data_IF_268899958884
#
_entry.id   IF_268899958884
#
_cell.length_a   1.000
_cell.length_b   1.000
_cell.length_c   1.000
_cell.angle_alpha   90.00
_cell.angle_beta   90.00
_cell.angle_gamma   90.00
#
_symmetry.space_group_name_H-M   'P 1'
#
loop_
_entity.id
_entity.type
_entity.pdbx_description
1 polymer ?
#
# COMPACT_ATOMS: atom_id res chain seq x y z
N UNK A 1 8.78 12.89 -20.82
CA UNK A 1 8.19 13.29 -21.75
C UNK A 1 7.19 14.82 -21.19
N UNK A 2 6.45 15.55 -22.10
CA UNK A 2 5.92 16.65 -21.66
C UNK A 2 4.28 16.07 -21.50
N UNK A 3 3.19 16.76 -20.63
CA UNK A 3 1.98 16.38 -20.48
C UNK A 3 1.77 15.63 -21.41
N UNK A 4 1.05 14.56 -21.80
CA UNK A 4 0.58 13.89 -23.06
C UNK A 4 -1.51 14.13 -22.65
N UNK A 5 -0.93 14.86 -21.81
CA UNK A 5 -3.06 15.31 -21.71
C UNK A 5 -3.12 16.82 -21.76
N UNK A 6 -4.12 17.28 -22.21
CA UNK A 6 -4.84 18.82 -21.62
C UNK A 6 -4.94 18.40 -19.96
N UNK A 7 -4.87 20.32 -19.58
CA UNK A 7 -5.19 20.26 -18.02
C UNK A 7 -6.86 19.62 -17.71
N UNK A 8 -7.71 19.79 -18.84
CA UNK A 8 -9.12 19.25 -18.36
C UNK A 8 -9.18 17.49 -18.34
N UNK A 9 -8.36 16.87 -19.10
CA UNK A 9 -8.37 15.41 -19.35
C UNK A 9 -7.36 14.90 -18.01
N UNK A 10 -6.33 15.69 -17.60
CA UNK A 10 -5.74 15.54 -16.37
C UNK A 10 -6.41 16.01 -15.35
N UNK A 11 -7.23 16.73 -14.94
CA UNK A 11 -7.93 17.11 -13.96
C UNK A 11 -9.10 15.89 -13.73
N UNK A 12 -9.65 15.62 -14.98
CA UNK A 12 -10.50 13.96 -15.00
C UNK A 12 -9.93 12.79 -14.55
N UNK A 13 -8.68 12.65 -14.95
CA UNK A 13 -8.24 11.04 -14.49
C UNK A 13 -7.76 11.27 -13.27
N UNK A 14 -7.46 12.31 -12.76
CA UNK A 14 -7.00 12.15 -11.13
C UNK A 14 -8.20 12.40 -10.41
N UNK A 15 -9.66 12.82 -10.99
CA UNK A 15 -10.75 12.79 -9.97
C UNK A 15 -11.07 11.19 -10.15
N UNK A 16 -10.58 10.28 -10.72
CA UNK A 16 -11.01 8.86 -11.13
C UNK A 16 -10.43 8.14 -10.14
N UNK A 17 -9.25 8.61 -9.57
CA UNK A 17 -8.26 8.21 -8.81
C UNK A 17 -9.16 7.81 -7.49
N UNK A 18 -9.10 6.29 -7.09
CA UNK A 18 -9.88 5.94 -5.45
C UNK A 18 -8.89 6.15 -5.18
N UNK A 19 -8.99 5.94 -3.87
CA UNK A 19 -8.37 6.05 -2.17
C UNK A 19 -8.42 4.93 -1.68
N UNK A 20 -9.54 4.18 -1.63
CA UNK A 20 -10.02 2.47 -1.03
C UNK A 20 -10.61 2.22 -2.44
N UNK A 21 -10.75 0.46 -1.38
CA UNK A 21 -11.24 -0.49 -2.31
C UNK A 21 -10.73 -0.83 -3.75
N UNK A 22 -9.36 -0.12 -4.17
CA UNK A 22 -8.17 -0.12 -5.63
C UNK A 22 -8.52 -1.84 -6.18
N UNK A 23 -8.32 -2.03 -7.13
CA UNK A 23 -7.74 -3.22 -7.34
C UNK A 23 -7.03 -4.34 -6.78
N UNK A 24 -5.49 -3.75 -7.00
CA UNK A 24 -4.41 -4.02 -5.74
C UNK A 24 -5.37 -4.37 -4.03
N UNK A 25 -6.12 -3.89 -3.67
CA UNK A 25 -6.38 -4.19 -1.93
C UNK A 25 -7.46 -5.49 -2.07
N UNK A 26 -8.21 -5.58 -3.03
CA UNK A 26 -9.16 -6.38 -3.42
C UNK A 26 -8.62 -7.87 -3.66
N UNK A 27 -7.56 -7.58 -4.06
CA UNK A 27 -6.77 -8.75 -4.65
C UNK A 27 -6.63 -9.59 -3.33
N UNK A 28 -5.43 -8.58 -2.27
CA UNK A 28 -4.85 -9.02 -1.23
C UNK A 28 -6.08 -9.90 -0.42
N UNK A 29 -7.22 -8.81 -0.26
CA UNK A 29 -8.76 -9.33 0.60
C UNK A 29 -9.59 -10.91 0.42
N UNK A 30 -9.02 -10.93 -1.26
CA UNK A 30 -9.98 -11.94 -1.61
C UNK A 30 -9.05 -13.07 -1.32
N UNK A 31 -8.08 -12.85 -1.09
CA UNK A 31 -7.22 -14.17 -1.15
C UNK A 31 -6.66 -14.44 0.12
N UNK A 32 -6.94 -13.50 1.52
CA UNK A 32 -6.61 -13.72 2.82
C UNK A 32 -8.10 -14.18 2.99
N UNK A 33 -9.04 -13.96 2.36
CA UNK A 33 -10.56 -14.65 3.02
C UNK A 33 -10.69 -15.85 2.52
N UNK A 34 -10.29 -16.24 1.40
CA UNK A 34 -10.36 -17.76 0.88
C UNK A 34 -8.98 -18.97 1.55
N UNK A 35 -8.10 -18.22 2.30
CA UNK A 35 -7.17 -19.21 3.35
C UNK A 35 -7.89 -18.58 4.28
N UNK A 36 -9.17 -18.21 5.16
CA UNK A 36 -9.60 -18.61 6.40
C UNK A 36 -9.63 -17.52 7.07
N UNK A 37 -8.40 -16.44 6.60
CA UNK A 37 -8.19 -15.33 7.61
C UNK A 37 -9.78 -14.22 7.85
N UNK A 38 -9.68 -13.66 8.82
CA UNK A 38 -10.64 -12.87 9.49
C UNK A 38 -9.98 -11.62 9.36
N UNK A 39 -10.55 -10.49 8.82
CA UNK A 39 -9.83 -8.81 8.76
C UNK A 39 -10.64 -8.06 9.11
N UNK A 40 -10.61 -6.49 9.92
CA UNK A 40 -11.09 -5.25 9.44
C UNK A 40 -10.44 -4.67 8.65
N UNK A 41 -10.94 -3.45 7.75
CA UNK A 41 -11.02 -2.78 6.96
C UNK A 41 -10.30 -1.26 7.52
N UNK A 42 -9.51 -0.28 6.63
CA UNK A 42 -9.39 0.94 6.83
C UNK A 42 -9.62 1.38 8.61
N UNK A 43 -9.08 0.34 9.16
CA UNK A 43 -9.29 0.99 10.93
C UNK A 43 -8.60 2.43 11.26
N UNK A 44 -9.44 3.12 11.68
CA UNK A 44 -9.43 4.62 11.95
C UNK A 44 -8.76 4.82 13.37
N UNK A 45 -8.76 3.42 14.69
CA UNK A 45 -8.04 3.35 15.50
C UNK A 45 -6.58 3.08 15.45
N UNK A 46 -5.89 2.72 14.16
CA UNK A 46 -4.42 2.55 14.42
C UNK A 46 -4.04 3.37 13.33
N UNK A 47 -2.68 3.93 13.93
CA UNK A 47 -1.74 4.67 12.85
C UNK A 47 -1.68 4.71 11.36
N UNK A 48 -1.83 5.33 10.38
CA UNK A 48 -1.78 5.29 9.31
C UNK A 48 -2.66 5.16 8.50
N UNK A 49 -4.27 4.12 9.17
CA UNK A 49 -5.27 3.81 8.80
C UNK A 49 -4.97 2.57 7.59
N UNK A 50 -3.95 1.37 8.36
CA UNK A 50 -4.38 -0.11 7.39
C UNK A 50 -5.06 -0.18 6.69
N UNK A 51 -5.03 -0.70 5.51
CA UNK A 51 -5.77 -1.01 4.76
C UNK A 51 -6.75 -2.31 4.96
N UNK A 52 -5.63 -3.46 5.72
CA UNK A 52 -6.05 -4.50 6.28
C UNK A 52 -5.91 -4.48 7.45
N UNK A 53 -6.42 -5.05 8.19
CA UNK A 53 -5.93 -5.12 9.84
C UNK A 53 -6.59 -6.33 10.09
N UNK A 54 -5.69 -7.66 11.00
CA UNK A 54 -5.74 -8.90 11.11
C UNK A 54 -5.63 -8.67 13.05
N UNK A 55 -6.78 -8.76 13.71
CA UNK A 55 -6.00 -8.53 14.82
C UNK A 55 -5.94 -9.72 15.97
N UNK A 56 -6.60 -11.01 15.49
CA UNK A 56 -5.78 -12.48 16.04
C UNK A 56 -4.38 -12.22 15.86
N UNK A 57 -3.70 -11.48 14.78
CA UNK A 57 -2.45 -11.97 14.19
C UNK A 57 -1.66 -10.43 15.00
N UNK A 58 -2.28 -9.89 15.55
CA UNK A 58 -1.53 -8.41 15.87
C UNK A 58 -1.07 -7.73 14.44
N UNK A 59 -1.22 -8.50 13.36
CA UNK A 59 -0.76 -7.63 11.83
C UNK A 59 -1.48 -6.55 11.63
N UNK A 60 -0.63 -5.54 10.73
CA UNK A 60 -1.22 -4.32 9.92
C UNK A 60 -0.58 -4.32 8.56
N UNK A 61 -1.46 -4.47 7.48
CA UNK A 61 -0.90 -4.49 6.50
C UNK A 61 -1.34 -3.29 5.61
N UNK A 62 -0.37 -2.87 5.09
CA UNK A 62 -0.62 -1.87 3.90
C UNK A 62 -0.46 -1.88 2.35
N UNK A 63 -1.49 -1.80 1.14
CA UNK A 63 -1.54 -1.74 -0.08
C UNK A 63 -1.65 -0.24 -0.46
N UNK A 64 0.27 -0.20 -1.07
CA UNK A 64 0.54 1.02 -1.24
C UNK A 64 1.19 1.45 -2.79
N UNK A 65 0.02 2.34 -3.33
CA UNK A 65 0.55 2.77 -4.75
C UNK A 65 1.86 2.81 -5.27
N UNK A 66 2.48 2.29 -6.36
CA UNK A 66 3.82 2.43 -5.81
C UNK A 66 3.89 3.88 -6.56
N UNK A 67 3.56 4.66 -7.42
CA UNK A 67 3.84 5.95 -7.46
C UNK A 67 3.20 7.27 -6.21
N UNK A 68 2.41 7.17 -5.49
CA UNK A 68 1.64 7.51 -4.17
C UNK A 68 2.87 7.65 -3.23
N UNK A 69 3.79 6.21 -2.99
CA UNK A 69 4.49 6.17 -1.73
C UNK A 69 5.97 5.85 -2.22
N UNK A 70 6.32 6.51 -3.78
CA UNK A 70 7.65 6.31 -4.18
C UNK A 70 8.17 4.93 -4.35
N UNK A 71 8.13 3.81 -4.67
CA UNK A 71 8.41 2.63 -4.81
C UNK A 71 9.49 2.73 -5.14
N UNK A 72 10.59 2.69 -4.82
CA UNK A 72 12.47 3.07 -5.41
C UNK A 72 12.62 1.58 -6.28
N UNK A 73 13.49 1.54 -7.16
CA UNK A 73 13.89 0.83 -8.57
C UNK A 73 12.23 0.15 -8.87
N UNK A 74 11.36 0.82 -9.03
CA UNK A 74 10.28 0.25 -9.71
C UNK A 74 9.74 0.75 -10.88
N UNK A 75 9.10 0.58 -11.84
CA UNK A 75 8.66 1.06 -13.40
C UNK A 75 7.98 1.84 -13.65
N UNK A 76 7.06 1.54 -12.39
CA UNK A 76 5.59 2.81 -12.08
C UNK A 76 5.90 3.62 -11.29
N UNK A 77 7.04 3.60 -10.63
CA UNK A 77 7.39 5.45 -10.08
C UNK A 77 8.38 5.86 -10.95
N UNK A 78 7.28 6.92 -11.46
CA UNK A 78 8.21 7.99 -12.87
C UNK A 78 8.10 9.30 -11.96
N UNK A 79 9.21 10.13 -11.46
CA UNK A 79 8.90 11.23 -11.78
C UNK A 79 8.14 12.45 -12.53
N UNK A 80 7.30 12.69 -12.07
CA UNK A 80 6.58 13.72 -13.14
C UNK A 80 7.54 15.05 -13.45
N UNK A 81 7.96 15.12 -15.16
CA UNK A 81 8.63 16.12 -15.42
C UNK A 81 8.00 17.95 -15.41
N UNK A 82 6.55 17.61 -15.18
CA UNK A 82 5.37 18.78 -14.81
C UNK A 82 5.59 19.02 -13.23
N UNK A 83 5.96 19.95 -12.41
CA UNK A 83 5.53 20.20 -11.62
C UNK A 83 6.38 19.81 -10.17
N UNK A 84 7.57 18.96 -11.11
CA UNK A 84 8.93 18.00 -10.23
C UNK A 84 8.81 18.35 -8.99
N UNK A 85 9.20 19.62 -8.03
CA UNK A 85 9.44 19.43 -7.21
C UNK A 85 8.22 19.32 -6.02
N UNK A 86 7.15 19.85 -6.96
CA UNK A 86 5.85 19.41 -5.85
C UNK A 86 6.02 18.13 -5.43
N UNK A 87 6.00 17.64 -6.76
CA UNK A 87 5.95 16.23 -6.63
C UNK A 87 6.70 15.22 -6.03
N UNK A 88 7.74 15.85 -6.09
CA UNK A 88 9.24 15.14 -5.41
C UNK A 88 8.01 15.68 -3.47
N UNK A 89 8.37 16.53 -3.30
CA UNK A 89 8.03 16.99 -2.07
C UNK A 89 6.62 16.52 -1.17
N UNK A 90 5.80 16.16 -1.95
CA UNK A 90 4.54 15.45 -1.93
C UNK A 90 4.63 13.88 -1.54
N UNK A 91 5.53 13.21 -2.21
CA UNK A 91 5.70 12.11 -2.12
C UNK A 91 6.90 11.72 -0.93
N UNK A 92 7.59 12.85 -0.75
CA UNK A 92 8.54 12.55 0.34
C UNK A 92 7.96 12.77 1.87
N UNK A 93 6.48 13.40 1.59
CA UNK A 93 5.88 13.59 2.91
C UNK A 93 4.98 12.29 3.11
N UNK A 94 4.82 12.02 2.07
CA UNK A 94 4.63 10.68 2.21
C UNK A 94 5.55 9.67 2.72
N UNK A 95 6.25 9.53 2.21
CA UNK A 95 7.02 8.36 2.75
C UNK A 95 7.61 8.46 4.02
N UNK A 96 7.62 9.73 4.58
CA UNK A 96 8.01 9.99 6.05
C UNK A 96 6.75 9.76 6.93
N UNK A 97 5.24 10.02 6.28
CA UNK A 97 4.20 9.38 7.20
C UNK A 97 4.14 8.24 7.12
N UNK A 98 4.06 7.51 6.35
CA UNK A 98 4.41 5.78 6.22
C UNK A 98 5.69 5.60 7.04
N UNK A 99 6.65 5.76 7.45
CA UNK A 99 7.87 5.63 8.08
C UNK A 99 7.56 5.67 9.69
N UNK A 100 6.83 7.24 10.13
CA UNK A 100 6.05 7.36 11.31
C UNK A 100 5.26 6.62 11.83
N UNK A 101 4.12 6.15 10.98
CA UNK A 101 3.06 5.13 10.99
C UNK A 101 3.83 4.06 11.21
N UNK A 102 3.94 3.13 10.55
CA UNK A 102 5.06 1.94 11.14
C UNK A 102 5.57 2.01 12.03
N UNK A 103 6.85 2.78 12.25
CA UNK A 103 7.51 3.06 13.88
C UNK A 103 6.63 3.04 14.66
N UNK A 104 5.49 3.91 14.91
CA UNK A 104 4.10 3.87 16.19
C UNK A 104 3.82 2.33 15.97
N UNK A 105 3.11 1.99 15.00
CA UNK A 105 2.78 0.50 15.30
C UNK A 105 3.34 -0.76 15.73
N UNK A 106 4.47 -0.87 15.07
CA UNK A 106 5.22 -1.41 16.22
C UNK A 106 6.13 -1.17 17.14
N UNK A 107 6.08 -0.12 17.94
CA UNK A 107 5.81 0.45 19.09
C UNK A 107 4.73 -0.15 19.72
N UNK A 108 3.56 0.00 19.14
CA UNK A 108 2.59 -0.56 19.79
C UNK A 108 2.77 -2.22 19.83
N UNK A 109 3.27 -2.77 19.45
CA UNK A 109 3.75 -4.34 19.16
C UNK A 109 2.71 -5.00 17.92
N UNK A 110 2.60 -4.11 16.88
CA UNK A 110 1.98 -4.93 15.26
C UNK A 110 3.06 -4.73 14.63
N UNK A 111 2.36 -6.47 13.90
CA UNK A 111 3.52 -6.63 12.62
C UNK A 111 3.28 -5.56 11.75
N UNK A 112 3.88 -5.13 11.18
CA UNK A 112 3.53 -4.27 9.67
C UNK A 112 4.03 -4.99 8.31
N UNK A 113 3.15 -5.42 7.38
CA UNK A 113 3.26 -5.62 6.68
C UNK A 113 3.33 -4.59 5.02
N UNK A 114 3.82 -4.29 3.91
CA UNK A 114 3.88 -3.25 3.03
C UNK A 114 4.05 -4.29 1.74
N UNK A 115 2.64 -4.09 1.33
CA UNK A 115 2.99 -4.42 -0.21
C UNK A 115 2.51 -3.57 -1.25
N UNK A 116 3.38 -3.57 -2.59
CA UNK A 116 3.39 -2.74 -3.44
C UNK A 116 2.54 -2.62 -4.54
N UNK A 117 1.91 -2.30 -4.98
CA UNK A 117 0.92 -2.60 -6.32
C UNK A 117 1.40 -3.70 -7.48
N UNK A 118 2.97 -3.14 -7.44
CA UNK A 118 3.64 -3.81 -8.37
C UNK A 118 3.92 -5.32 -8.72
N UNK A 119 3.85 -5.69 -7.43
CA UNK A 119 3.81 -6.98 -6.67
C UNK A 119 2.76 -7.63 -6.51
N UNK A 120 1.47 -7.10 -7.05
CA UNK A 120 0.40 -7.87 -7.46
C UNK A 120 -0.11 -7.34 -8.75
N UNK A 121 1.16 -8.26 -9.89
CA UNK A 121 1.12 -8.11 -11.14
C UNK A 121 0.95 -9.32 -11.42
N UNK A 122 0.74 -9.97 -12.89
CA UNK A 122 0.15 -11.03 -13.07
C UNK A 122 1.29 -12.34 -12.70
N UNK A 123 2.35 -11.80 -12.52
CA UNK A 123 3.07 -12.83 -12.88
C UNK A 123 3.91 -13.16 -11.01
N UNK A 124 3.78 -11.88 -10.37
CA UNK A 124 4.33 -12.15 -8.75
C UNK A 124 3.43 -12.10 -7.65
N UNK A 125 2.22 -12.08 -8.14
CA UNK A 125 0.85 -12.20 -7.33
C UNK A 125 0.56 -13.22 -6.24
N UNK A 126 0.98 -14.08 -6.90
CA UNK A 126 0.84 -15.84 -6.02
C UNK A 126 2.02 -15.80 -5.36
N UNK A 127 3.36 -15.72 -5.67
CA UNK A 127 4.02 -15.54 -4.57
C UNK A 127 4.46 -14.72 -3.48
N UNK A 128 4.03 -13.50 -3.54
CA UNK A 128 3.67 -11.88 -2.75
C UNK A 128 2.51 -12.88 -1.49
N UNK A 129 1.43 -13.27 -2.22
CA UNK A 129 0.51 -13.75 -1.25
C UNK A 129 0.76 -14.73 -0.23
N UNK A 130 1.70 -16.00 -1.24
CA UNK A 130 2.15 -16.81 -0.35
C UNK A 130 2.84 -16.41 0.78
N UNK A 131 4.15 -15.74 0.11
CA UNK A 131 4.72 -15.04 1.32
C UNK A 131 4.32 -14.26 2.40
N UNK A 132 3.05 -13.60 2.45
CA UNK A 132 2.18 -13.10 3.42
C UNK A 132 1.98 -14.05 4.00
N UNK A 133 1.25 -15.16 3.69
CA UNK A 133 0.15 -16.23 4.67
C UNK A 133 1.45 -16.44 5.72
N UNK A 134 2.93 -17.33 4.94
CA UNK A 134 3.71 -17.82 5.73
C UNK A 134 4.09 -16.24 6.62
N UNK A 135 4.05 -15.25 6.68
CA UNK A 135 4.76 -14.47 7.58
C UNK A 135 3.14 -14.73 8.73
N UNK A 136 2.00 -14.79 8.21
CA UNK A 136 0.99 -14.47 9.21
C UNK A 136 0.81 -16.25 10.13
N UNK A 137 1.20 -16.68 9.29
CA UNK A 137 1.45 -18.14 10.14
C UNK A 137 2.42 -18.49 10.91
N UNK A 138 3.85 -17.90 10.79
CA UNK A 138 4.89 -18.02 12.08
C UNK A 138 4.34 -16.89 12.70
N UNK A 139 4.39 -17.62 14.17
CA UNK A 139 4.13 -17.24 15.16
C UNK A 139 5.34 -16.22 15.79
N UNK A 140 5.35 -15.05 16.41
CA UNK A 140 5.58 -14.46 17.12
C UNK A 140 6.22 -15.38 18.33
N UNK A 141 6.79 -16.24 18.63
CA UNK A 141 7.72 -17.18 19.77
C UNK A 141 8.76 -15.74 19.35
N UNK A 142 8.12 -14.94 20.97
CA UNK A 142 9.42 -14.11 21.78
C UNK A 142 8.58 -13.66 22.94
#
# INVERSE_FOLDING_TARGET
MADVHSKAVRSYNMSKIRSKNTRPELVVRKYLFAQGFRYRLHSKTLPGKPDIVLPKYRTAIFVHGCFWHGHEGCKYYVVPKTRTEWWLNKIGRNKQLDAENENKLRKSKWKVITIYECELNKDRTDSTLKAIIKQLKTKQND
#
